data_IF_895106736252
#
_entry.id   IF_895106736252
#
_cell.length_a   1.000
_cell.length_b   1.000
_cell.length_c   1.000
_cell.angle_alpha   90.00
_cell.angle_beta   90.00
_cell.angle_gamma   90.00
#
_symmetry.space_group_name_H-M   'P 1'
#
loop_
_entity.id
_entity.type
_entity.pdbx_description
1 polymer ?
#
# COMPACT_ATOMS: atom_id res chain seq x y z
N UNK A 1 28.44 -4.33 -17.29
CA UNK A 1 27.50 -4.90 -16.22
C UNK A 1 26.22 -4.24 -15.87
N UNK A 2 25.14 -4.96 -15.86
CA UNK A 2 24.09 -4.25 -15.62
C UNK A 2 23.19 -5.23 -14.94
N UNK A 3 23.15 -5.10 -13.55
CA UNK A 3 22.44 -6.08 -12.48
C UNK A 3 20.71 -5.73 -12.97
N UNK A 4 20.47 -7.09 -13.70
CA UNK A 4 19.05 -7.50 -13.28
C UNK A 4 18.45 -7.20 -11.80
N UNK A 5 17.50 -5.98 -12.23
CA UNK A 5 16.26 -6.18 -10.65
C UNK A 5 15.23 -7.16 -10.86
N UNK A 6 16.06 -8.27 -10.10
CA UNK A 6 14.95 -9.17 -9.21
C UNK A 6 13.59 -8.72 -8.84
N UNK A 7 13.29 -7.86 -9.53
CA UNK A 7 11.80 -7.65 -8.44
C UNK A 7 10.89 -9.27 -8.85
N UNK A 8 11.34 -9.55 -7.56
CA UNK A 8 11.05 -10.79 -6.71
C UNK A 8 9.29 -10.56 -6.67
N UNK A 9 8.65 -10.83 -7.99
CA UNK A 9 7.09 -11.51 -7.34
C UNK A 9 7.05 -12.35 -7.09
N UNK A 10 7.31 -11.98 -5.33
CA UNK A 10 6.83 -13.29 -4.09
C UNK A 10 5.55 -14.02 -4.22
N UNK A 11 5.11 -15.10 -4.95
CA UNK A 11 4.35 -16.02 -4.46
C UNK A 11 2.94 -15.76 -3.43
N UNK A 12 1.99 -15.98 -4.96
CA UNK A 12 0.73 -15.93 -4.52
C UNK A 12 0.48 -16.68 -3.10
N UNK A 13 -0.38 -15.99 -2.66
CA UNK A 13 -1.17 -16.58 -1.16
C UNK A 13 -1.92 -15.64 -1.17
N UNK A 14 -3.40 -15.51 -0.81
CA UNK A 14 -4.59 -14.81 -0.92
C UNK A 14 -4.34 -13.34 -0.41
N UNK A 15 -3.97 -12.87 -1.26
CA UNK A 15 -4.18 -11.33 -0.25
C UNK A 15 -5.43 -10.84 0.42
N UNK A 16 -5.41 -10.53 1.39
CA UNK A 16 -6.43 -9.60 2.51
C UNK A 16 -6.84 -8.72 1.37
N UNK A 17 -7.63 -8.75 0.46
CA UNK A 17 -8.37 -7.13 -0.11
C UNK A 17 -9.02 -6.77 1.05
N UNK A 18 -8.53 -5.49 1.52
CA UNK A 18 -9.87 -4.35 2.03
C UNK A 18 -10.20 -3.59 1.09
N UNK A 19 -11.43 -3.15 1.36
CA UNK A 19 -11.80 -2.39 0.30
C UNK A 19 -12.89 -1.27 0.80
N UNK A 20 -12.32 -0.13 0.68
CA UNK A 20 -12.85 1.26 1.41
C UNK A 20 -13.55 1.95 0.34
N UNK A 21 -14.72 2.24 0.90
CA UNK A 21 -15.47 3.41 0.37
C UNK A 21 -15.61 4.77 1.12
N UNK A 22 -15.32 5.79 0.51
CA UNK A 22 -15.05 7.01 1.15
C UNK A 22 -16.69 7.54 1.07
N UNK A 23 -17.16 7.87 2.32
CA UNK A 23 -18.49 8.17 2.73
C UNK A 23 -18.87 9.95 2.23
N UNK A 24 -19.40 9.72 1.00
CA UNK A 24 -20.09 11.08 0.26
C UNK A 24 -19.00 11.45 -0.99
N UNK A 25 -18.23 10.22 -1.29
CA UNK A 25 -17.75 10.06 -2.73
C UNK A 25 -18.33 8.64 -3.47
N UNK A 26 -18.50 9.17 -4.72
CA UNK A 26 -18.56 8.12 -5.22
C UNK A 26 -17.37 7.46 -5.77
N UNK A 27 -16.41 7.63 -5.14
CA UNK A 27 -14.70 7.23 -5.47
C UNK A 27 -14.71 5.24 -4.41
N UNK A 28 -14.59 4.57 -4.72
CA UNK A 28 -13.94 3.51 -4.34
C UNK A 28 -12.62 3.13 -4.14
N UNK A 29 -11.86 2.92 -3.41
CA UNK A 29 -10.68 2.97 -2.91
C UNK A 29 -10.01 1.21 -2.54
N UNK A 30 -9.65 0.25 -4.06
CA UNK A 30 -9.04 -1.12 -2.82
C UNK A 30 -7.76 -1.31 -2.79
N UNK A 31 -7.58 -1.87 -1.54
CA UNK A 31 -6.33 -2.25 -0.79
C UNK A 31 -6.02 -3.83 -1.06
N UNK A 32 -4.78 -3.68 -1.63
CA UNK A 32 -4.26 -5.07 -1.87
C UNK A 32 -2.97 -5.34 -0.67
N UNK A 33 -3.09 -6.05 -0.03
CA UNK A 33 -2.37 -6.23 0.89
C UNK A 33 -2.42 -8.04 0.66
N UNK A 34 -1.29 -8.65 1.22
CA UNK A 34 -0.75 -9.98 1.75
C UNK A 34 -0.50 -10.53 3.04
N UNK A 35 -1.85 -11.28 3.52
CA UNK A 35 -1.45 -12.09 5.11
C UNK A 35 0.05 -11.68 5.71
N UNK A 36 0.32 -11.75 6.64
CA UNK A 36 1.55 -11.32 7.14
C UNK A 36 2.62 -10.34 6.78
N UNK A 37 1.98 -9.58 5.12
CA UNK A 37 2.80 -8.73 4.49
C UNK A 37 2.26 -7.88 5.06
N UNK A 38 3.57 -6.65 5.04
CA UNK A 38 3.12 -5.44 6.04
C UNK A 38 3.40 -4.21 4.28
N UNK A 39 3.11 -4.81 3.34
CA UNK A 39 3.05 -3.96 2.22
C UNK A 39 1.48 -4.13 1.71
N UNK A 40 1.15 -2.88 1.22
CA UNK A 40 -0.21 -2.71 0.75
C UNK A 40 -0.03 -1.68 -0.85
N UNK A 41 -0.81 -1.71 -1.59
CA UNK A 41 -1.28 -1.57 -2.54
C UNK A 41 -2.56 -0.43 -2.55
N UNK A 42 -2.36 0.57 -2.71
CA UNK A 42 -3.66 1.30 -2.67
C UNK A 42 -4.29 1.58 -4.35
N UNK A 43 -5.39 1.17 -4.90
CA UNK A 43 -5.93 1.87 -6.15
C UNK A 43 -7.19 2.10 -6.52
N UNK A 44 -7.26 3.36 -7.03
CA UNK A 44 -8.46 4.16 -7.34
C UNK A 44 -9.42 3.17 -8.06
N UNK A 45 -10.27 4.33 -8.22
CA UNK A 45 -11.62 3.64 -8.94
C UNK A 45 -11.62 3.52 -10.65
N UNK A 46 -9.63 3.81 -10.93
CA UNK A 46 -9.56 3.22 -12.99
C UNK A 46 -8.47 2.45 -12.53
N UNK A 47 -8.45 1.96 -11.33
CA UNK A 47 -7.43 0.19 -11.01
C UNK A 47 -6.06 0.83 -11.05
N UNK A 48 -5.88 2.22 -11.35
CA UNK A 48 -4.29 2.93 -11.26
C UNK A 48 -3.80 2.40 -9.65
N UNK A 49 -2.62 2.46 -9.78
CA UNK A 49 -1.85 2.83 -8.36
C UNK A 49 -1.76 3.98 -7.85
N UNK A 50 -2.69 4.24 -6.57
CA UNK A 50 -2.43 6.00 -5.97
C UNK A 50 -1.22 5.88 -4.80
N UNK A 51 -1.58 4.64 -4.44
CA UNK A 51 -0.64 4.80 -3.46
C UNK A 51 0.38 3.01 -2.71
N UNK A 52 1.76 3.02 -3.02
CA UNK A 52 2.07 2.11 -2.41
C UNK A 52 2.80 2.16 -0.95
N UNK A 53 2.92 1.22 -0.10
CA UNK A 53 3.70 1.09 1.36
C UNK A 53 4.50 0.10 1.26
N UNK A 54 5.96 0.24 2.06
CA UNK A 54 6.99 -1.17 1.93
C UNK A 54 7.15 -0.83 3.47
N UNK A 55 8.10 -1.68 3.72
CA UNK A 55 8.60 -1.61 5.04
C UNK A 55 9.89 -0.84 4.97
N UNK A 56 9.99 0.21 5.90
CA UNK A 56 10.80 1.04 6.05
C UNK A 56 12.56 1.18 6.34
N UNK A 57 13.01 0.95 5.51
CA UNK A 57 14.57 0.96 5.48
C UNK A 57 15.59 1.53 6.02
N UNK A 58 16.32 1.62 6.77
CA UNK A 58 17.38 2.55 6.84
C UNK A 58 18.63 2.64 5.27
N UNK A 59 19.09 3.58 5.25
CA UNK A 59 19.90 4.08 4.63
C UNK A 59 20.66 3.06 4.05
N UNK A 60 21.63 2.03 4.97
CA UNK A 60 22.29 1.06 4.89
C UNK A 60 21.49 -0.20 5.02
N UNK A 61 20.56 0.02 4.60
CA UNK A 61 19.30 -1.58 4.09
C UNK A 61 18.49 -2.12 5.28
N UNK A 62 19.01 -1.62 6.53
CA UNK A 62 18.00 -2.10 7.30
C UNK A 62 16.72 -2.18 7.68
N UNK A 63 15.81 -2.85 7.70
CA UNK A 63 14.61 -2.67 7.74
C UNK A 63 14.47 -2.64 9.17
N UNK A 64 13.64 -1.59 9.88
CA UNK A 64 12.73 -1.73 10.66
C UNK A 64 12.06 -2.03 11.25
N UNK A 65 10.94 -1.55 12.41
CA UNK A 65 9.49 -2.83 12.45
C UNK A 65 8.79 -3.45 11.34
N UNK A 66 8.01 -4.39 11.79
CA UNK A 66 7.03 -4.65 10.75
C UNK A 66 6.26 -3.47 10.74
N UNK A 67 5.77 -2.67 11.60
CA UNK A 67 4.73 -2.16 11.28
C UNK A 67 5.66 -0.44 10.86
N UNK A 68 7.05 0.01 10.91
CA UNK A 68 7.45 0.84 10.11
C UNK A 68 7.68 0.89 8.82
N UNK A 69 6.28 1.52 7.92
CA UNK A 69 6.24 1.58 6.89
C UNK A 69 6.64 3.26 6.05
N UNK A 70 7.01 2.91 4.93
CA UNK A 70 6.84 4.07 4.03
C UNK A 70 6.13 3.98 2.91
N UNK A 71 5.28 5.44 3.17
CA UNK A 71 4.05 5.29 2.33
C UNK A 71 4.61 5.97 1.08
N UNK A 72 4.54 5.46 -0.45
CA UNK A 72 4.69 6.29 -1.77
C UNK A 72 3.64 6.45 -2.15
N UNK A 73 2.98 7.98 -2.40
CA UNK A 73 1.86 8.29 -2.74
C UNK A 73 2.16 8.59 -4.66
N UNK A 74 1.56 8.28 -5.62
CA UNK A 74 1.61 8.55 -6.73
C UNK A 74 1.20 10.04 -7.11
N UNK A 75 2.00 11.05 -7.44
CA UNK A 75 1.26 12.29 -7.75
C UNK A 75 1.17 12.34 -9.33
N UNK A 76 -0.44 12.93 -9.32
CA UNK A 76 -0.49 12.18 -11.14
C UNK A 76 -1.35 11.63 -11.48
N UNK A 77 -2.00 11.77 -12.71
CA UNK A 77 -3.51 10.54 -13.00
C UNK A 77 -4.41 11.61 -12.79
N UNK A 78 -5.61 10.69 -13.68
CA UNK A 78 -6.94 11.13 -13.61
C UNK A 78 -7.65 11.15 -12.08
N UNK A 79 -6.99 10.65 -11.41
CA UNK A 79 -7.28 10.43 -9.60
C UNK A 79 -6.18 11.11 -8.60
N UNK A 80 -5.79 12.23 -9.27
CA UNK A 80 -4.73 13.03 -8.25
C UNK A 80 -5.38 13.91 -7.18
N UNK A 81 -6.62 13.48 -6.96
CA UNK A 81 -7.48 14.11 -5.33
C UNK A 81 -7.48 12.48 -4.46
N UNK A 82 -6.77 12.07 -4.43
CA UNK A 82 -6.00 10.87 -3.55
C UNK A 82 -5.81 11.70 -2.55
N UNK A 83 -6.69 12.23 -1.58
CA UNK A 83 -6.50 12.77 -0.01
C UNK A 83 -4.96 12.24 0.70
N UNK A 84 -3.85 12.47 0.77
CA UNK A 84 -2.88 12.30 1.46
C UNK A 84 -3.51 11.75 3.28
N UNK A 85 -3.95 12.23 3.61
CA UNK A 85 -4.56 11.89 4.79
C UNK A 85 -5.18 11.13 4.66
N UNK A 86 -6.59 10.42 3.65
CA UNK A 86 -7.76 9.49 3.47
C UNK A 86 -6.38 8.03 3.22
N UNK A 87 -5.39 8.56 2.11
CA UNK A 87 -4.14 7.35 2.64
C UNK A 87 -3.54 7.07 3.55
N UNK A 88 -3.06 7.75 4.04
CA UNK A 88 -2.35 7.62 5.33
C UNK A 88 -3.24 6.78 6.58
N UNK A 89 -4.58 7.21 6.87
CA UNK A 89 -5.12 6.34 7.34
C UNK A 89 -5.74 5.74 7.40
N UNK A 90 -5.70 5.25 6.01
CA UNK A 90 -6.26 4.02 5.09
C UNK A 90 -5.25 2.80 5.57
N UNK A 91 -3.95 3.07 5.41
CA UNK A 91 -2.86 2.40 5.68
C UNK A 91 -2.73 1.92 7.11
N UNK A 92 -2.88 2.93 7.70
CA UNK A 92 -2.76 3.19 9.50
C UNK A 92 -3.64 1.84 9.66
N UNK A 93 -5.57 1.81 9.43
CA UNK A 93 -6.33 1.06 9.69
C UNK A 93 -5.93 -0.68 9.22
N UNK A 94 -5.69 -0.80 8.28
CA UNK A 94 -5.35 -1.97 7.27
C UNK A 94 -3.96 -2.44 8.11
N UNK A 95 -2.84 -1.65 9.04
CA UNK A 95 -1.67 -2.25 9.47
C UNK A 95 -2.12 -2.35 10.75
N UNK A 96 -3.00 -1.68 11.42
CA UNK A 96 -3.58 -2.12 12.64
C UNK A 96 -4.44 -3.31 12.63
N UNK A 97 -5.18 -3.68 11.73
CA UNK A 97 -6.12 -4.92 11.39
C UNK A 97 -4.69 -5.97 10.75
N UNK A 98 -4.41 -5.87 10.18
CA UNK A 98 -3.38 -6.76 9.90
C UNK A 98 -2.47 -7.67 11.01
N UNK A 99 -2.72 -6.49 12.75
CA UNK A 99 -1.54 -7.03 13.37
C UNK A 99 -2.32 -7.37 14.35
N UNK A 100 -3.78 -7.00 14.78
CA UNK A 100 -4.41 -7.25 15.71
C UNK A 100 -5.79 -9.25 15.12
N UNK A 101 -5.46 -9.68 13.85
CA UNK A 101 -5.79 -10.97 13.29
C UNK A 101 -4.33 -11.88 13.04
#
# INVERSE_FOLDING_TARGET
>A
MKKGGQQEQNGGAGGAVATACVVGGDVVYRIDGAPRKSEFRISGPDGEVVAETKRKQTEAGVALGEDVLSLTVTVGGASAHADRLLLVGLVVVCGLLARCI
#
